data_IF_215611599578
#
_entry.id   IF_215611599578
#
_cell.length_a   1.000
_cell.length_b   1.000
_cell.length_c   1.000
_cell.angle_alpha   90.00
_cell.angle_beta   90.00
_cell.angle_gamma   90.00
#
_symmetry.space_group_name_H-M   'P 1'
#
loop_
_entity.id
_entity.type
_entity.pdbx_description
1 polymer ?
#
# COMPACT_ATOMS: atom_id res chain seq x y z
N UNK A 1 -21.71 12.90 2.86
CA UNK A 1 -20.38 13.17 2.62
C UNK A 1 -20.03 12.08 2.27
N UNK A 2 -19.38 12.30 0.98
CA UNK A 2 -18.90 10.57 0.63
C UNK A 2 -17.70 10.25 2.04
N UNK A 3 -17.94 8.99 1.90
CA UNK A 3 -16.87 8.00 2.45
C UNK A 3 -15.40 8.30 2.20
N UNK A 4 -14.27 8.05 3.13
CA UNK A 4 -12.79 8.20 2.49
C UNK A 4 -12.63 7.16 2.79
N UNK A 5 -11.70 6.57 2.09
CA UNK A 5 -11.10 4.96 2.54
C UNK A 5 -9.51 5.09 2.27
N UNK A 6 -8.25 5.25 3.10
CA UNK A 6 -7.21 4.94 3.18
C UNK A 6 -6.41 3.81 2.76
N UNK A 7 -5.60 3.67 1.87
CA UNK A 7 -5.36 2.36 1.57
C UNK A 7 -3.73 2.13 1.86
N UNK A 8 -3.49 1.55 3.02
CA UNK A 8 -2.49 1.55 3.98
C UNK A 8 -1.77 0.04 3.66
N UNK A 9 -0.57 0.17 2.84
CA UNK A 9 0.00 -1.07 2.76
C UNK A 9 1.26 -0.96 3.19
N UNK A 10 1.24 -1.17 4.00
CA UNK A 10 2.69 -1.32 5.40
C UNK A 10 3.78 -0.37 4.90
N UNK A 11 3.79 0.47 3.83
CA UNK A 11 4.69 1.90 3.43
C UNK A 11 4.76 3.47 4.08
N UNK A 12 6.00 3.69 4.41
CA UNK A 12 6.21 5.25 4.93
C UNK A 12 4.96 6.00 4.05
N UNK A 13 4.97 5.57 3.28
CA UNK A 13 4.18 7.01 2.15
C UNK A 13 2.84 6.72 2.35
N UNK A 14 2.16 5.30 2.42
CA UNK A 14 0.84 4.61 2.52
C UNK A 14 0.18 5.27 3.45
N UNK A 15 1.64 4.95 4.61
CA UNK A 15 0.98 5.48 6.44
C UNK A 15 0.89 7.00 6.74
N UNK A 16 1.83 7.86 5.98
CA UNK A 16 1.84 9.34 5.90
C UNK A 16 0.65 9.62 5.29
N UNK A 17 0.09 9.40 4.10
CA UNK A 17 -1.00 9.77 3.15
C UNK A 17 -2.33 9.23 4.24
N UNK A 18 -2.44 8.44 4.87
CA UNK A 18 -3.45 7.89 6.02
C UNK A 18 -3.08 8.69 7.23
N UNK A 19 -1.85 9.69 7.71
CA UNK A 19 -2.37 10.23 8.94
C UNK A 19 -3.01 11.46 8.59
N UNK A 20 -2.28 12.19 7.53
CA UNK A 20 -2.89 13.47 6.70
C UNK A 20 -4.60 13.63 6.59
N UNK A 21 -4.50 12.11 5.78
CA UNK A 21 -6.30 11.95 5.90
C UNK A 21 -7.26 11.99 7.03
N UNK A 22 -6.81 11.23 8.46
CA UNK A 22 -7.41 11.15 9.58
C UNK A 22 -7.28 12.57 10.09
N UNK A 23 -6.36 13.09 9.89
CA UNK A 23 -6.20 14.59 10.28
C UNK A 23 -6.92 15.71 9.97
N UNK A 24 -6.88 15.34 8.20
CA UNK A 24 -8.20 16.90 7.80
C UNK A 24 -9.51 15.51 7.97
N UNK A 25 -9.63 14.76 7.94
CA UNK A 25 -11.17 14.03 7.88
C UNK A 25 -11.31 12.96 8.55
N UNK A 26 -11.58 12.72 10.23
CA UNK A 26 -11.86 12.33 11.59
C UNK A 26 -12.92 10.95 11.03
N UNK A 27 -13.24 10.91 9.88
CA UNK A 27 -14.45 9.84 9.58
C UNK A 27 -13.74 8.89 8.57
N UNK A 28 -12.09 9.38 7.73
CA UNK A 28 -11.27 8.09 7.38
C UNK A 28 -11.54 7.02 8.04
N UNK A 29 -11.62 6.15 7.23
CA UNK A 29 -11.64 4.68 7.36
C UNK A 29 -10.15 4.26 6.78
N UNK A 30 -9.35 3.15 7.25
CA UNK A 30 -7.97 2.79 7.10
C UNK A 30 -8.05 1.55 6.52
N UNK A 31 -7.27 0.85 5.73
CA UNK A 31 -7.71 -0.33 5.21
C UNK A 31 -6.41 -0.79 4.52
N UNK A 32 -5.64 -2.01 5.01
CA UNK A 32 -4.90 -2.78 4.50
C UNK A 32 -5.59 -4.31 4.05
N UNK A 33 -4.44 -4.37 2.37
CA UNK A 33 -4.67 -5.91 2.08
C UNK A 33 -3.77 -6.57 2.91
N UNK A 34 -3.92 -7.76 3.34
CA UNK A 34 -3.01 -8.92 4.05
C UNK A 34 -2.60 -9.56 2.84
N UNK A 35 -0.89 -9.61 2.48
CA UNK A 35 -0.56 -10.72 1.83
C UNK A 35 0.85 -11.12 2.53
N UNK A 36 0.34 -12.47 2.28
CA UNK A 36 1.13 -13.23 3.68
C UNK A 36 2.74 -12.75 3.26
N UNK A 37 3.04 -13.64 1.87
CA UNK A 37 4.28 -13.52 1.61
C UNK A 37 5.37 -12.00 1.55
N UNK A 38 4.08 -10.87 2.39
CA UNK A 38 5.37 -9.55 3.01
C UNK A 38 6.26 -9.96 4.36
N UNK A 39 6.97 -9.09 4.24
CA UNK A 39 7.96 -8.94 5.85
C UNK A 39 6.75 -9.26 6.83
N UNK A 40 6.98 -9.93 7.55
CA UNK A 40 6.36 -10.43 9.58
C UNK A 40 5.82 -9.19 9.99
N UNK A 41 7.27 -8.29 10.00
CA UNK A 41 7.39 -6.99 10.93
C UNK A 41 6.53 -5.82 10.14
N UNK A 42 5.72 -5.84 9.07
CA UNK A 42 4.77 -5.13 8.29
C UNK A 42 3.92 -5.16 9.59
N UNK A 43 3.08 -6.30 10.49
CA UNK A 43 2.32 -6.60 11.69
C UNK A 43 2.56 -5.02 12.52
N UNK A 44 3.55 -5.52 12.50
CA UNK A 44 4.37 -4.48 13.98
C UNK A 44 4.26 -3.39 13.58
N UNK A 45 4.73 -2.87 12.21
CA UNK A 45 4.39 -1.53 11.94
C UNK A 45 3.66 -1.31 11.80
N UNK A 46 2.16 -2.36 11.13
CA UNK A 46 0.92 -1.78 11.23
C UNK A 46 -0.10 -1.60 12.72
N UNK A 47 0.46 -2.10 13.65
CA UNK A 47 0.13 -1.70 14.97
C UNK A 47 0.43 -0.42 15.34
N UNK A 48 1.78 -0.23 15.26
CA UNK A 48 2.66 1.47 15.32
C UNK A 48 1.81 2.39 14.70
N UNK A 49 1.84 2.19 13.61
CA UNK A 49 0.74 2.99 12.45
C UNK A 49 -0.42 3.49 13.07
N UNK A 50 -1.63 2.44 13.52
CA UNK A 50 -2.74 2.17 13.95
C UNK A 50 -2.48 3.45 15.68
N UNK A 51 -1.77 2.97 16.26
CA UNK A 51 -1.64 4.02 17.24
C UNK A 51 -1.39 5.17 17.33
N UNK A 52 -0.60 5.64 15.89
CA UNK A 52 -0.34 6.85 15.69
C UNK A 52 -1.08 7.45 14.64
N UNK A 53 -2.70 6.76 14.41
CA UNK A 53 -3.74 7.21 13.66
C UNK A 53 -4.50 7.68 14.42
N UNK A 54 -4.83 6.70 16.00
CA UNK A 54 -5.73 7.29 16.79
C UNK A 54 -6.65 6.14 15.69
N UNK A 55 -6.99 5.31 15.25
CA UNK A 55 -7.43 4.62 14.57
C UNK A 55 -7.31 3.31 14.42
N UNK A 56 -8.46 2.32 14.30
CA UNK A 56 -8.20 0.68 13.72
C UNK A 56 -8.47 0.75 12.33
N UNK A 57 -7.13 -0.22 12.20
CA UNK A 57 -6.89 -1.05 10.52
C UNK A 57 -8.01 -2.02 10.67
N UNK A 58 -8.37 -1.53 8.78
CA UNK A 58 -8.99 -3.02 8.46
C UNK A 58 -8.45 -4.22 8.30
N UNK A 59 -8.39 -5.19 8.10
CA UNK A 59 -7.65 -5.90 7.58
C UNK A 59 -8.36 -6.80 6.45
N UNK A 60 -8.08 -6.78 5.12
CA UNK A 60 -8.59 -7.70 4.37
C UNK A 60 -7.76 -8.54 3.65
N UNK A 61 -8.15 -9.81 3.98
CA UNK A 61 -7.67 -10.97 3.07
C UNK A 61 -8.12 -11.83 2.05
N UNK A 62 -7.88 -12.56 1.09
CA UNK A 62 -8.33 -13.18 -0.36
C UNK A 62 -8.71 -14.49 0.45
N UNK A 63 -10.11 -14.68 0.75
CA UNK A 63 -11.13 -15.80 0.94
C UNK A 63 -10.56 -17.19 0.06
N UNK A 64 -9.82 -16.78 -1.21
CA UNK A 64 -9.48 -17.86 -2.53
C UNK A 64 -8.03 -18.06 -2.42
N UNK A 65 -7.31 -17.65 -2.09
CA UNK A 65 -6.33 -17.78 -1.65
C UNK A 65 -4.98 -17.59 -0.91
N UNK A 66 -4.55 -18.60 -0.54
CA UNK A 66 -3.69 -18.61 0.50
C UNK A 66 -2.46 -17.36 0.45
N UNK A 67 -1.86 -17.63 -0.20
CA UNK A 67 -0.56 -16.68 -0.60
C UNK A 67 -0.44 -16.45 -2.24
N UNK A 68 0.35 -15.24 -2.78
CA UNK A 68 0.84 -15.57 -3.83
C UNK A 68 1.50 -16.95 -4.66
N UNK A 69 2.16 -17.84 -3.94
CA UNK A 69 2.30 -18.91 -4.94
C UNK A 69 1.14 -19.32 -5.39
N UNK A 70 0.06 -19.90 -4.27
CA UNK A 70 -0.95 -19.87 -4.82
C UNK A 70 -1.92 -19.55 -5.99
N UNK A 71 -1.91 -18.06 -5.77
CA UNK A 71 -2.30 -17.27 -7.33
C UNK A 71 -2.15 -17.57 -8.34
N UNK A 72 -0.53 -17.25 -8.33
CA UNK A 72 0.02 -18.09 -10.20
C UNK A 72 0.26 -19.63 -10.04
N UNK A 73 0.57 -20.75 -9.11
CA UNK A 73 0.16 -21.78 -9.59
C UNK A 73 -1.32 -22.21 -10.05
N UNK A 74 -2.41 -21.75 -9.24
CA UNK A 74 -3.41 -22.32 -9.78
C UNK A 74 -3.69 -21.30 -11.37
N UNK A 75 -3.23 -20.08 -11.57
CA UNK A 75 -3.52 -19.02 -12.52
C UNK A 75 -2.54 -19.20 -13.63
N UNK A 76 -1.15 -19.66 -13.30
CA UNK A 76 -0.33 -19.95 -14.34
C UNK A 76 0.10 -18.70 -14.78
N UNK A 77 0.41 -17.56 -13.86
CA UNK A 77 0.69 -16.31 -14.45
C UNK A 77 1.19 -15.71 -13.09
N UNK A 78 2.51 -14.82 -13.47
CA UNK A 78 3.32 -14.46 -11.83
C UNK A 78 2.99 -12.79 -12.48
N UNK A 79 3.99 -12.10 -13.60
CA UNK A 79 3.94 -10.90 -14.07
C UNK A 79 4.35 -10.73 -15.22
N UNK A 80 3.43 -9.76 -16.26
CA UNK A 80 4.05 -9.28 -17.29
C UNK A 80 3.22 -7.94 -17.87
N UNK A 81 2.69 -8.01 -19.04
CA UNK A 81 2.33 -6.36 -19.29
C UNK A 81 1.11 -6.22 -18.71
N UNK A 82 0.18 -6.82 -18.41
CA UNK A 82 -0.90 -6.71 -17.42
C UNK A 82 -0.55 -6.32 -16.17
N UNK A 83 0.43 -6.27 -15.41
CA UNK A 83 1.28 -6.38 -14.40
C UNK A 83 1.16 -7.86 -13.28
N UNK A 84 1.36 -7.87 -12.29
CA UNK A 84 1.66 -8.94 -11.38
C UNK A 84 0.13 -9.31 -11.01
N UNK A 85 -0.28 -11.00 -10.86
CA UNK A 85 -1.60 -11.23 -11.21
C UNK A 85 -1.69 -11.13 -9.30
N UNK A 86 -0.74 -11.41 -8.54
CA UNK A 86 -0.92 -11.35 -6.88
C UNK A 86 -1.73 -9.98 -6.44
N UNK A 87 -1.20 -8.61 -7.24
CA UNK A 87 -1.60 -7.60 -7.27
C UNK A 87 -3.39 -7.20 -7.45
N UNK A 88 -3.63 -7.68 -8.27
CA UNK A 88 -5.07 -7.75 -8.94
C UNK A 88 -5.85 -8.86 -7.98
N UNK A 89 -5.38 -9.94 -7.94
CA UNK A 89 -5.93 -11.05 -7.18
C UNK A 89 -6.22 -10.76 -5.21
N UNK A 90 -5.08 -10.14 -5.12
CA UNK A 90 -5.49 -9.90 -3.59
C UNK A 90 -4.69 -8.33 -3.20
N UNK A 91 -5.07 -7.42 -3.85
CA UNK A 91 -5.29 -6.06 -3.82
C UNK A 91 -6.17 -5.77 -4.46
N UNK A 92 -6.18 -5.36 -5.52
CA UNK A 92 -7.22 -5.24 -6.65
C UNK A 92 -8.62 -5.60 -6.62
N UNK A 93 -9.05 -6.69 -6.37
CA UNK A 93 -10.19 -7.04 -6.27
C UNK A 93 -10.76 -7.16 -4.62
N UNK A 94 -9.68 -7.28 -3.79
CA UNK A 94 -10.22 -6.81 -1.93
C UNK A 94 -10.60 -5.24 -2.26
N UNK A 95 -10.02 -4.54 -3.03
CA UNK A 95 -10.15 -3.20 -2.59
C UNK A 95 -11.79 -2.72 -3.55
N UNK A 96 -11.89 -3.50 -5.06
CA UNK A 96 -13.25 -3.35 -5.26
C UNK A 96 -14.49 -4.37 -4.61
N UNK A 97 -14.30 -5.47 -3.71
CA UNK A 97 -15.66 -5.76 -3.31
C UNK A 97 -15.47 -4.80 -1.82
N UNK A 98 -14.27 -3.96 -1.25
CA UNK A 98 -15.04 -3.52 0.35
C UNK A 98 -15.15 -1.79 -0.21
N UNK A 99 -15.08 -1.38 -1.62
CA UNK A 99 -15.12 -0.11 -1.87
C UNK A 99 -16.63 0.24 -2.08
N UNK A 100 -17.03 1.37 -2.11
CA UNK A 100 -18.26 1.68 -2.93
C UNK A 100 -18.19 2.76 -3.69
N UNK A 101 -19.39 3.12 -4.74
CA UNK A 101 -19.07 3.94 -5.90
C UNK A 101 -18.50 5.34 -5.65
N UNK A 102 -18.77 5.95 -4.67
CA UNK A 102 -19.09 7.18 -3.94
C UNK A 102 -18.10 7.47 -3.46
N UNK A 103 -16.94 6.39 -2.82
CA UNK A 103 -15.64 6.63 -1.80
C UNK A 103 -14.79 7.34 -2.47
N UNK A 104 -14.46 8.69 -1.85
CA UNK A 104 -12.89 8.96 -2.28
C UNK A 104 -11.57 8.18 -1.63
N UNK A 105 -11.21 7.29 -2.61
CA UNK A 105 -9.87 6.74 -2.44
C UNK A 105 -8.61 7.38 -2.00
N UNK A 106 -7.65 7.29 -0.66
CA UNK A 106 -6.74 7.81 -0.53
C UNK A 106 -5.37 7.06 -0.84
N UNK A 107 -4.77 7.19 -2.02
CA UNK A 107 -3.52 6.83 -2.15
C UNK A 107 -2.17 6.94 -1.64
N UNK A 108 -1.21 6.56 -1.30
CA UNK A 108 0.04 6.88 -0.80
C UNK A 108 1.22 7.60 -1.98
N UNK A 109 0.94 7.98 -2.99
CA UNK A 109 1.32 8.02 -4.01
C UNK A 109 1.91 9.84 -3.71
N UNK A 110 3.42 9.92 -3.79
CA UNK A 110 4.26 10.76 -3.29
C UNK A 110 4.47 11.76 -4.65
N UNK A 111 5.22 13.23 -4.74
CA UNK A 111 5.55 14.01 -4.88
C UNK A 111 6.36 13.95 -6.41
N UNK A 112 7.07 12.74 -6.65
CA UNK A 112 8.02 12.18 -7.12
C UNK A 112 7.01 11.43 -8.04
N UNK A 113 5.94 10.73 -7.73
CA UNK A 113 5.25 9.82 -8.21
C UNK A 113 3.81 10.36 -9.14
N UNK A 114 3.47 11.97 -9.52
CA UNK A 114 2.42 12.22 -10.14
C UNK A 114 1.87 12.14 -11.65
N UNK A 115 2.96 11.69 -12.28
CA UNK A 115 2.44 10.47 -13.71
C UNK A 115 2.18 9.24 -13.54
N UNK A 116 2.73 8.91 -12.07
CA UNK A 116 2.03 7.55 -12.21
C UNK A 116 0.54 7.29 -11.47
N UNK A 117 -0.03 8.62 -10.82
CA UNK A 117 -0.73 8.99 -10.43
C UNK A 117 -1.92 9.46 -11.48
N UNK A 118 -1.32 10.26 -12.35
CA UNK A 118 -2.20 10.36 -13.56
C UNK A 118 -2.89 9.27 -14.12
N UNK A 119 -1.32 8.33 -14.58
CA UNK A 119 -1.81 6.77 -15.12
C UNK A 119 -2.99 5.90 -14.80
N UNK A 120 -2.69 6.19 -12.76
CA UNK A 120 -3.43 5.06 -12.53
C UNK A 120 -5.27 5.65 -12.74
N UNK A 121 -5.62 7.40 -12.36
CA UNK A 121 -6.57 7.93 -12.78
C UNK A 121 -7.10 7.58 -14.31
N UNK A 122 -6.31 7.60 -14.89
CA UNK A 122 -6.62 7.23 -16.53
C UNK A 122 -7.13 6.04 -16.80
N UNK A 123 -6.30 4.70 -15.87
CA UNK A 123 -7.00 3.39 -16.21
C UNK A 123 -7.89 2.78 -15.19
N UNK A 124 -8.34 3.96 -14.24
CA UNK A 124 -9.67 3.80 -13.49
C UNK A 124 -10.28 4.72 -13.25
N UNK A 125 -11.10 4.96 -14.51
CA UNK A 125 -11.67 6.44 -14.53
C UNK A 125 -13.04 6.39 -13.81
N UNK A 126 -13.55 5.11 -13.02
CA UNK A 126 -14.51 5.30 -11.87
C UNK A 126 -14.31 5.34 -10.66
N UNK A 127 -12.63 5.41 -10.48
CA UNK A 127 -12.06 6.18 -9.02
C UNK A 127 -12.10 7.68 -8.99
N UNK A 128 -12.89 7.96 -7.70
CA UNK A 128 -12.57 9.49 -7.08
C UNK A 128 -11.54 8.90 -6.26
N UNK A 129 -10.63 9.41 -6.52
CA UNK A 129 -9.37 9.43 -5.74
C UNK A 129 -8.81 11.13 -5.15
N UNK A 130 -7.63 10.99 -3.69
CA UNK A 130 -7.24 12.15 -3.40
C UNK A 130 -5.52 11.84 -3.11
N UNK A 131 -4.90 11.93 -3.20
CA UNK A 131 -3.63 12.32 -3.43
C UNK A 131 -2.91 12.75 -1.97
N UNK A 132 -2.56 13.02 -1.07
CA UNK A 132 -2.46 14.23 0.20
C UNK A 132 -0.85 14.60 -0.20
N UNK A 133 -0.43 13.31 -0.10
CA UNK A 133 1.14 13.51 -0.75
C UNK A 133 1.85 14.33 -1.68
N UNK A 134 0.91 14.17 -2.86
CA UNK A 134 1.64 14.87 -4.06
C UNK A 134 0.57 16.44 -3.30
N UNK A 135 -0.80 16.70 -3.04
CA UNK A 135 -1.27 17.88 -3.01
C UNK A 135 0.03 19.03 -1.69
N UNK A 136 0.31 18.15 -1.00
CA UNK A 136 1.36 18.35 0.23
C UNK A 136 3.44 19.16 -0.28
N UNK A 137 3.05 18.44 -1.54
CA UNK A 137 4.75 18.17 -2.27
C UNK A 137 5.59 17.60 -1.42
N UNK A 138 4.99 16.53 -0.37
CA UNK A 138 6.26 15.47 0.13
C UNK A 138 6.66 14.10 -0.56
N UNK A 139 8.31 14.33 -0.59
CA UNK A 139 8.60 13.07 -0.68
C UNK A 139 8.84 12.39 -0.20
N UNK A 140 9.26 10.67 -0.62
CA UNK A 140 9.28 9.49 0.12
C UNK A 140 10.32 9.66 1.26
N UNK A 141 11.24 10.72 1.19
CA UNK A 141 11.97 11.21 2.52
C UNK A 141 11.36 11.69 3.80
N UNK A 142 10.65 12.54 3.30
CA UNK A 142 9.72 13.52 4.07
C UNK A 142 8.50 12.55 5.00
N UNK A 143 8.32 11.57 4.08
CA UNK A 143 7.36 10.49 4.51
C UNK A 143 8.24 9.89 5.69
N UNK A 144 9.31 9.26 5.53
CA UNK A 144 10.20 8.71 6.50
C UNK A 144 10.79 9.33 7.38
N UNK A 145 10.86 11.13 7.60
CA UNK A 145 11.26 11.92 8.74
C UNK A 145 10.10 11.80 9.22
N UNK A 146 8.84 11.79 9.25
CA UNK A 146 7.73 11.88 9.28
C UNK A 146 6.95 10.33 10.40
N UNK A 147 7.26 9.50 9.78
CA UNK A 147 7.49 8.34 10.86
C UNK A 147 8.06 8.40 11.66
N UNK A 148 9.81 8.13 11.29
CA UNK A 148 10.91 8.72 12.45
C UNK A 148 10.70 9.60 13.56
N UNK A 149 9.99 10.84 13.16
CA UNK A 149 9.42 11.89 14.40
C UNK A 149 8.05 11.49 15.41
N UNK A 150 7.51 10.18 14.98
CA UNK A 150 6.56 9.78 15.40
C UNK A 150 6.73 8.82 16.68
N UNK A 151 8.35 8.59 16.51
CA UNK A 151 8.92 7.53 17.37
C UNK A 151 8.87 6.20 16.79
N UNK A 152 8.01 5.94 15.39
CA UNK A 152 7.85 4.75 14.92
C UNK A 152 9.41 4.07 14.18
N UNK A 153 9.69 3.25 14.16
CA UNK A 153 10.48 2.34 13.32
C UNK A 153 10.29 1.72 12.22
N UNK A 154 10.86 2.64 10.82
CA UNK A 154 10.56 2.11 9.39
C UNK A 154 10.51 0.38 9.21
N UNK A 155 9.50 -0.04 8.41
CA UNK A 155 9.00 -1.24 8.32
C UNK A 155 10.76 -1.83 7.90
N UNK A 156 11.19 -3.39 8.13
CA UNK A 156 12.21 -4.08 7.73
C UNK A 156 13.06 -4.12 6.43
N UNK A 157 12.43 -3.98 5.49
CA UNK A 157 12.21 -3.73 4.29
C UNK A 157 13.14 -2.57 3.70
N UNK A 158 12.62 -1.73 4.16
CA UNK A 158 13.26 -0.33 4.11
C UNK A 158 14.75 -0.16 4.69
N UNK A 159 14.68 -1.00 6.06
CA UNK A 159 15.90 -0.96 6.98
C UNK A 159 17.10 -2.04 6.20
N UNK A 160 16.41 -3.12 5.51
CA UNK A 160 17.64 -4.08 4.64
C UNK A 160 17.56 -3.09 3.38
N UNK A 161 17.39 -1.96 3.12
CA UNK A 161 17.75 -1.18 2.24
C UNK A 161 16.93 -1.30 0.90
N UNK A 162 16.09 -2.07 1.36
CA UNK A 162 14.93 -2.03 -0.51
C UNK A 162 14.05 -0.86 -0.13
N UNK A 163 13.55 -0.36 -1.77
CA UNK A 163 13.23 0.72 -2.14
C UNK A 163 11.65 0.94 -1.49
N UNK A 164 11.07 -0.40 -1.66
CA UNK A 164 9.35 -0.39 -0.74
C UNK A 164 9.42 -1.82 0.24
N UNK A 165 8.14 -1.87 0.83
CA UNK A 165 7.76 -2.73 1.98
C UNK A 165 7.05 -4.21 1.13
N UNK A 166 8.09 -4.62 0.13
CA UNK A 166 6.94 -5.53 -0.88
C UNK A 166 7.37 -6.64 -0.19
N UNK A 167 6.68 -7.85 -1.01
CA UNK A 167 7.28 -9.32 -0.48
C UNK A 167 8.33 -9.81 -0.49
N UNK A 168 8.76 -10.46 0.13
CA UNK A 168 10.54 -11.19 -0.15
C UNK A 168 9.83 -12.36 -1.22
N UNK A 169 11.57 -11.72 -2.38
CA UNK A 169 10.87 -12.19 -3.37
C UNK A 169 9.75 -11.73 -4.33
N UNK A 170 9.71 -10.41 -4.51
CA UNK A 170 7.90 -9.54 -4.68
C UNK A 170 8.69 -9.91 -6.31
N UNK A 171 7.63 -10.43 -7.05
CA UNK A 171 7.78 -10.71 -8.86
C UNK A 171 8.06 -9.35 -9.66
N UNK A 172 7.60 -8.27 -9.06
CA UNK A 172 7.30 -6.52 -9.50
C UNK A 172 9.34 -6.44 -9.20
N UNK A 173 10.09 -7.01 -8.32
CA UNK A 173 11.23 -6.33 -7.75
C UNK A 173 12.31 -6.23 -9.22
N UNK A 174 12.15 -7.34 -10.51
CA UNK A 174 13.37 -7.64 -11.20
C UNK A 174 14.35 -8.19 -10.65
N UNK A 175 15.08 -8.50 -11.20
CA UNK A 175 16.97 -9.24 -11.24
C UNK A 175 17.21 -8.43 -10.29
N UNK A 176 17.34 -7.26 -10.33
CA UNK A 176 18.17 -6.64 -8.76
C UNK A 176 17.58 -6.93 -7.33
N UNK A 177 16.49 -6.49 -7.59
CA UNK A 177 15.55 -6.95 -5.88
C UNK A 177 15.95 -8.75 -6.05
N UNK A 178 15.97 -9.60 -6.62
CA UNK A 178 16.00 -10.78 -6.43
C UNK A 178 17.19 -11.44 -6.16
N UNK A 179 18.51 -10.96 -6.80
CA UNK A 179 19.83 -10.79 -6.41
C UNK A 179 20.33 -10.39 -4.91
N UNK A 180 19.64 -9.43 -4.30
CA UNK A 180 19.36 -8.90 -3.09
C UNK A 180 18.82 -10.08 -1.86
N UNK A 181 17.49 -10.54 -2.27
CA UNK A 181 17.06 -11.35 -1.71
C UNK A 181 17.43 -13.02 -1.44
N UNK A 182 18.77 -13.29 -2.24
CA UNK A 182 19.46 -14.28 -2.40
C UNK A 182 20.93 -14.34 -1.31
N UNK A 183 21.01 -12.92 -0.89
CA UNK A 183 22.36 -12.82 -0.06
C UNK A 183 21.41 -13.11 1.28
#
# INVERSE_FOLDING_TARGET
MARRVAWFSCGAASAAAAKIAVEEHPGTIVVRCIVKNEHEDNDRFARDVSKWLGKEIIELSSDKYADCWDVWFKRRYLNGPGGALCTVEMKKKLRQRFQLPDDIQIFGFTKKEEGRAARFLDNNVEVYADFPLIRKGLTKKDCFKKIQAAGIELPMMYRLGYNNANCIGCVKGGMGYWNKVRR
#
